data_IF_440935718851
#
_entry.id   IF_440935718851
#
_cell.length_a   1.000
_cell.length_b   1.000
_cell.length_c   1.000
_cell.angle_alpha   90.00
_cell.angle_beta   90.00
_cell.angle_gamma   90.00
#
_symmetry.space_group_name_H-M   'P 1'
#
loop_
_entity.id
_entity.type
_entity.pdbx_description
1 polymer ?
#
# COMPACT_ATOMS: atom_id res chain seq x y z
N UNK A 1 20.29 -0.38 -10.72
CA UNK A 1 18.99 -1.36 -11.16
C UNK A 1 18.27 -1.33 -9.62
N UNK A 2 18.99 -1.40 -8.08
CA UNK A 2 18.48 -1.69 -6.85
C UNK A 2 17.52 -0.57 -7.03
N UNK A 3 17.95 0.86 -7.17
CA UNK A 3 16.85 1.92 -7.15
C UNK A 3 16.01 2.44 -8.03
N UNK A 4 15.70 1.45 -9.13
CA UNK A 4 14.89 1.52 -10.06
C UNK A 4 13.51 0.77 -9.38
N UNK A 5 14.33 -0.97 -8.74
CA UNK A 5 13.03 -1.47 -8.35
C UNK A 5 12.18 -1.04 -6.42
N UNK A 6 12.82 -0.31 -6.60
CA UNK A 6 12.47 0.40 -5.02
C UNK A 6 11.86 1.24 -5.20
N UNK A 7 12.00 2.06 -6.43
CA UNK A 7 11.02 2.76 -7.18
C UNK A 7 9.87 2.43 -7.57
N UNK A 8 10.02 1.01 -8.43
CA UNK A 8 8.65 0.53 -8.77
C UNK A 8 7.63 -0.08 -7.76
N UNK A 9 7.74 -0.54 -6.66
CA UNK A 9 7.55 -0.72 -5.58
C UNK A 9 6.94 0.59 -4.88
N UNK A 10 7.38 1.36 -4.82
CA UNK A 10 6.44 2.63 -4.02
C UNK A 10 5.76 3.11 -5.08
N UNK A 11 5.86 3.57 -6.14
CA UNK A 11 5.11 3.76 -7.12
C UNK A 11 3.96 2.67 -7.18
N UNK A 12 4.05 1.82 -6.92
CA UNK A 12 2.66 0.46 -6.87
C UNK A 12 1.93 0.86 -5.78
N UNK A 13 2.80 1.12 -4.83
CA UNK A 13 2.23 1.15 -2.75
C UNK A 13 1.73 2.22 -2.76
N UNK A 14 1.92 3.51 -3.45
CA UNK A 14 1.41 4.32 -3.71
C UNK A 14 0.06 4.23 -4.69
N UNK A 15 0.50 3.89 -5.30
CA UNK A 15 -1.05 3.80 -6.38
C UNK A 15 -1.86 2.74 -5.57
N UNK A 16 -1.84 1.58 -4.86
CA UNK A 16 -2.69 0.72 -4.18
C UNK A 16 -3.79 1.69 -2.84
N UNK A 17 -2.83 2.59 -1.98
CA UNK A 17 -2.87 3.36 -1.02
C UNK A 17 -3.88 4.77 -1.83
N UNK A 18 -3.79 5.25 -2.87
CA UNK A 18 -4.12 6.06 -3.79
C UNK A 18 -5.49 5.62 -3.87
N UNK A 19 -5.74 4.21 -4.95
CA UNK A 19 -7.45 3.81 -4.62
C UNK A 19 -8.05 3.44 -3.71
N UNK A 20 -6.97 2.78 -2.76
CA UNK A 20 -8.00 2.64 -1.50
C UNK A 20 -8.38 3.58 -0.54
N UNK A 21 -8.36 5.61 -0.89
CA UNK A 21 -8.43 6.80 -0.24
C UNK A 21 -9.46 7.09 -1.65
N UNK A 22 -9.41 6.62 -2.67
CA UNK A 22 -10.44 6.85 -3.96
C UNK A 22 -11.90 6.65 -3.93
N UNK A 23 -11.68 4.66 -2.99
CA UNK A 23 -12.76 4.34 -2.35
C UNK A 23 -13.80 4.96 -1.43
N UNK A 24 -13.08 5.63 -0.94
CA UNK A 24 -13.89 6.18 0.04
C UNK A 24 -14.34 7.73 0.13
N UNK A 25 -13.53 7.89 -1.20
CA UNK A 25 -14.32 9.28 -1.73
C UNK A 25 -15.02 9.04 -2.86
N UNK A 26 -15.60 8.00 -3.22
CA UNK A 26 -16.73 7.21 -4.14
C UNK A 26 -17.94 7.40 -2.99
N UNK A 27 -17.75 7.11 -1.91
CA UNK A 27 -18.78 7.32 -0.95
C UNK A 27 -19.47 8.75 -0.77
N UNK A 28 -20.75 9.52 -0.52
CA UNK A 28 -21.54 10.01 -0.49
C UNK A 28 -21.00 11.22 0.57
N UNK A 29 -20.93 10.62 2.27
CA UNK A 29 -20.75 10.89 2.99
C UNK A 29 -19.52 11.53 3.24
N UNK A 30 -18.24 11.12 2.39
CA UNK A 30 -17.12 11.38 2.67
C UNK A 30 -16.41 12.59 1.49
N UNK A 31 -16.85 12.49 0.40
CA UNK A 31 -16.75 12.71 -1.17
C UNK A 31 -14.87 13.57 -1.21
N UNK A 32 -15.09 13.94 -2.20
CA UNK A 32 -13.10 14.53 -2.24
C UNK A 32 -12.43 15.11 -1.11
N UNK A 33 -13.07 15.43 -0.39
CA UNK A 33 -11.95 15.63 1.24
C UNK A 33 -11.42 14.60 1.66
N UNK A 34 -11.75 13.37 1.18
CA UNK A 34 -11.20 11.70 1.85
C UNK A 34 -9.81 11.89 0.90
N UNK A 35 -9.39 12.60 -0.40
CA UNK A 35 -7.82 12.28 -0.99
C UNK A 35 -7.20 13.30 -0.25
N UNK A 36 -7.55 14.01 0.64
CA UNK A 36 -6.56 15.29 1.38
C UNK A 36 -5.38 14.23 2.35
N UNK A 37 -5.69 13.41 2.82
CA UNK A 37 -5.02 12.58 3.64
C UNK A 37 -3.92 12.23 2.75
N UNK A 38 -4.46 11.21 1.77
CA UNK A 38 -3.12 10.55 0.80
C UNK A 38 -2.00 11.59 0.53
N UNK A 39 -2.62 12.57 -0.14
CA UNK A 39 -1.79 13.37 -0.44
C UNK A 39 -0.88 14.63 0.30
N UNK A 40 -1.44 14.73 1.02
CA UNK A 40 -0.53 14.67 2.51
C UNK A 40 0.59 13.85 3.08
N UNK A 41 0.23 12.42 3.43
CA UNK A 41 0.65 11.62 3.25
C UNK A 41 2.39 11.15 2.37
N UNK A 42 1.54 11.27 0.70
CA UNK A 42 2.53 11.36 -0.26
C UNK A 42 3.48 12.43 0.19
N UNK A 43 3.48 13.66 0.77
CA UNK A 43 4.05 14.85 0.50
C UNK A 43 5.12 14.14 1.85
N UNK A 44 4.17 14.07 2.35
CA UNK A 44 5.47 14.22 4.44
C UNK A 44 6.32 12.24 4.19
N UNK A 45 5.69 11.82 3.58
CA UNK A 45 6.76 10.29 3.63
C UNK A 45 8.39 10.67 3.27
N UNK A 46 8.26 11.20 2.18
CA UNK A 46 10.16 11.34 1.81
C UNK A 46 10.62 11.96 2.96
N UNK A 47 9.71 12.84 3.89
CA UNK A 47 10.64 13.65 4.85
C UNK A 47 10.43 12.88 6.27
N UNK A 48 9.30 12.17 6.39
CA UNK A 48 9.30 11.51 7.54
C UNK A 48 10.26 10.67 7.40
N UNK A 49 10.81 10.17 7.03
CA UNK A 49 12.00 8.80 6.50
C UNK A 49 13.03 9.82 6.96
N UNK A 50 13.35 10.93 6.01
CA UNK A 50 14.83 11.92 6.53
C UNK A 50 14.89 12.32 8.17
N UNK A 51 13.44 12.46 8.40
CA UNK A 51 13.14 12.72 10.40
C UNK A 51 13.94 12.22 10.74
N UNK A 52 13.77 10.73 10.39
CA UNK A 52 14.05 10.06 11.46
C UNK A 52 14.98 9.23 11.73
N UNK A 53 15.59 9.80 10.25
CA UNK A 53 16.73 8.71 10.29
C UNK A 53 18.33 10.02 11.00
N UNK A 54 17.81 11.10 10.86
CA UNK A 54 18.83 11.99 11.52
C UNK A 54 18.66 12.69 13.20
N UNK A 55 16.92 12.54 12.97
CA UNK A 55 17.05 13.17 14.43
C UNK A 55 15.76 12.07 15.31
N UNK A 56 16.68 11.39 16.65
CA UNK A 56 15.42 10.59 17.37
C UNK A 56 14.71 11.67 18.12
N UNK A 57 14.24 12.49 18.38
CA UNK A 57 13.52 13.50 18.43
C UNK A 57 11.61 13.29 17.92
N UNK A 58 11.89 13.05 16.77
CA UNK A 58 10.75 12.63 15.78
C UNK A 58 10.48 11.12 16.04
N UNK A 59 10.90 10.08 16.75
CA UNK A 59 10.19 8.95 17.48
C UNK A 59 9.83 9.00 18.55
N UNK A 60 10.35 9.99 19.68
CA UNK A 60 9.39 10.71 20.58
C UNK A 60 8.10 10.84 20.09
N UNK A 61 8.48 12.09 19.24
CA UNK A 61 7.13 12.60 18.84
C UNK A 61 6.10 11.81 18.50
N UNK A 62 6.77 10.58 17.55
CA UNK A 62 5.51 9.58 17.04
C UNK A 62 5.07 8.75 17.62
N UNK A 63 5.80 8.28 19.05
CA UNK A 63 5.19 7.58 20.21
C UNK A 63 4.02 8.48 21.02
N UNK A 64 4.35 9.82 21.48
CA UNK A 64 3.31 10.67 22.18
C UNK A 64 2.42 10.33 21.35
N UNK A 65 2.49 10.42 19.49
CA UNK A 65 1.23 10.99 18.67
C UNK A 65 0.12 9.61 19.14
N UNK A 66 1.02 8.36 19.26
CA UNK A 66 0.39 7.30 18.92
C UNK A 66 -0.10 6.87 20.63
N UNK A 67 -0.09 6.93 21.45
CA UNK A 67 -0.13 7.35 22.94
C UNK A 67 -1.49 8.27 23.04
N UNK A 68 -1.53 9.43 22.56
CA UNK A 68 -2.18 10.73 22.30
C UNK A 68 -3.50 10.04 21.11
N UNK A 69 -3.39 9.19 20.73
CA UNK A 69 -4.62 8.65 19.62
C UNK A 69 -5.37 7.83 20.28
N UNK A 70 -4.13 6.93 20.46
CA UNK A 70 -4.89 5.64 21.81
C UNK A 70 -5.40 5.87 22.75
N UNK A 71 -5.33 6.87 23.46
CA UNK A 71 -6.37 7.67 24.54
C UNK A 71 -7.41 8.18 24.21
N UNK A 72 -7.55 8.27 22.31
CA UNK A 72 -8.22 9.15 21.92
C UNK A 72 -9.97 7.92 21.40
N UNK A 73 -9.15 7.00 21.44
CA UNK A 73 -9.89 5.92 20.47
C UNK A 73 -11.72 5.98 21.03
N UNK A 74 -11.38 5.93 22.63
CA UNK A 74 -12.84 5.77 22.89
C UNK A 74 -13.58 6.72 22.79
N UNK A 75 -13.21 8.04 22.70
CA UNK A 75 -14.01 9.42 22.63
C UNK A 75 -14.24 9.58 21.13
N UNK A 76 -13.23 8.97 20.45
CA UNK A 76 -13.65 9.06 18.58
C UNK A 76 -15.19 8.11 18.61
N UNK A 77 -14.71 6.73 19.27
CA UNK A 77 -15.73 5.62 19.03
C UNK A 77 -17.73 6.62 19.42
N UNK A 78 -17.67 7.53 20.76
CA UNK A 78 -18.51 7.99 21.22
C UNK A 78 -19.33 8.84 20.20
N UNK A 79 -17.99 9.52 19.53
CA UNK A 79 -18.42 11.14 18.57
C UNK A 79 -19.00 10.60 17.13
N UNK A 80 -18.01 9.59 16.65
CA UNK A 80 -18.18 9.36 15.31
C UNK A 80 -19.00 8.18 14.70
N UNK A 81 -19.40 6.88 15.79
CA UNK A 81 -19.57 5.94 15.56
C UNK A 81 -18.49 4.55 14.88
N UNK A 82 -18.67 3.73 15.55
CA UNK A 82 -18.08 2.80 15.44
C UNK A 82 -17.35 2.59 13.93
N UNK A 83 -18.37 2.68 12.97
CA UNK A 83 -17.01 2.36 11.09
C UNK A 83 -16.47 3.63 10.84
N UNK A 84 -17.16 4.95 11.39
CA UNK A 84 -16.34 6.29 10.94
C UNK A 84 -14.78 6.23 11.83
N UNK A 85 -14.89 6.21 13.31
CA UNK A 85 -13.70 5.81 14.27
C UNK A 85 -12.92 4.58 14.27
N UNK A 86 -13.59 3.96 12.90
CA UNK A 86 -12.20 2.28 12.29
C UNK A 86 -11.73 3.06 10.88
N UNK A 87 -12.30 3.78 10.08
CA UNK A 87 -12.09 4.66 9.21
C UNK A 87 -11.38 5.49 9.81
N UNK A 88 -11.15 6.04 10.56
CA UNK A 88 -10.06 7.59 11.14
C UNK A 88 -8.60 6.41 11.98
N UNK A 89 -8.91 5.46 12.49
CA UNK A 89 -8.30 4.28 13.01
C UNK A 89 -7.29 4.50 11.73
N UNK A 90 -7.66 3.75 10.92
CA UNK A 90 -7.11 3.06 9.76
C UNK A 90 -5.95 4.43 9.22
N UNK A 91 -6.47 5.32 8.73
CA UNK A 91 -6.17 6.42 7.88
C UNK A 91 -5.02 6.78 9.17
N UNK A 92 -5.13 7.23 10.31
CA UNK A 92 -4.11 7.27 11.43
C UNK A 92 -3.12 6.66 11.44
N UNK A 93 -3.47 4.79 11.29
CA UNK A 93 -2.31 4.07 11.26
C UNK A 93 -1.70 3.95 9.95
N UNK A 94 -2.11 4.18 8.71
CA UNK A 94 -1.51 4.24 7.38
C UNK A 94 -0.76 5.73 7.31
N UNK A 95 -1.12 6.70 7.65
CA UNK A 95 0.31 7.62 7.76
C UNK A 95 1.33 7.47 9.02
N UNK A 96 0.80 6.99 10.05
CA UNK A 96 1.69 6.57 11.16
C UNK A 96 2.92 5.79 10.69
N UNK A 97 2.56 4.74 9.35
CA UNK A 97 3.46 3.88 9.14
C UNK A 97 4.37 4.56 7.30
N UNK A 98 3.32 5.24 7.41
CA UNK A 98 4.08 5.86 5.87
C UNK A 98 5.19 6.96 6.49
N UNK A 99 5.30 7.62 7.36
CA UNK A 99 5.85 8.41 8.29
C UNK A 99 7.45 7.43 8.41
N UNK A 100 7.04 6.74 8.36
CA UNK A 100 8.65 5.48 9.17
C UNK A 100 9.46 4.97 8.22
N UNK A 101 10.33 4.18 8.48
CA UNK A 101 11.36 3.58 7.47
C UNK A 101 10.62 2.18 7.14
N UNK A 102 10.42 1.73 6.05
CA UNK A 102 9.78 1.02 4.94
C UNK A 102 10.79 0.00 5.08
N UNK A 103 9.58 -1.19 5.73
CA UNK A 103 10.11 -2.12 5.84
C UNK A 103 9.25 -3.41 4.77
N UNK A 104 9.66 -4.41 4.49
CA UNK A 104 8.81 -5.54 3.95
C UNK A 104 7.21 -5.62 4.27
N UNK A 105 7.35 -5.60 5.59
CA UNK A 105 6.49 -6.27 6.92
C UNK A 105 5.31 -4.78 6.70
N UNK A 106 5.65 -3.73 6.90
CA UNK A 106 4.89 -2.33 6.56
C UNK A 106 4.64 -2.52 5.46
N UNK A 107 5.04 -2.53 3.93
CA UNK A 107 4.19 -2.58 3.03
C UNK A 107 2.56 -3.53 2.88
N UNK A 108 2.81 -4.54 3.40
CA UNK A 108 1.51 -5.53 3.59
C UNK A 108 0.85 -4.41 4.64
N UNK A 109 0.90 -3.97 5.52
CA UNK A 109 0.91 -3.59 6.72
C UNK A 109 -0.21 -2.86 5.37
N UNK A 110 0.44 -1.92 4.99
CA UNK A 110 -0.37 -0.51 4.12
C UNK A 110 -1.16 -1.17 3.29
N UNK A 111 -0.48 -2.08 2.39
CA UNK A 111 -1.88 -3.00 1.78
C UNK A 111 -3.26 -2.99 2.38
N UNK A 112 -2.65 -4.08 3.28
CA UNK A 112 -4.09 -4.59 4.56
C UNK A 112 -4.89 -3.17 4.78
N UNK A 113 -4.44 -2.00 5.39
CA UNK A 113 -5.47 -1.08 5.63
C UNK A 113 -6.04 -0.14 4.63
N UNK A 114 -5.29 -0.36 2.98
CA UNK A 114 -5.60 0.06 2.31
C UNK A 114 -6.94 -0.38 1.67
N UNK A 115 -6.48 -1.42 1.88
CA UNK A 115 -8.18 -2.95 1.76
C UNK A 115 -9.37 -2.22 2.51
N UNK A 116 -8.77 -2.56 3.27
CA UNK A 116 -9.86 -1.93 4.86
C UNK A 116 -10.93 -0.63 4.32
N UNK A 117 -9.82 0.57 4.08
CA UNK A 117 -10.53 1.45 3.53
C UNK A 117 -11.64 1.30 2.22
N UNK A 118 -11.78 0.33 1.30
CA UNK A 118 -12.18 -0.27 0.65
C UNK A 118 -13.28 -0.97 0.54
N UNK A 119 -13.27 -1.74 1.50
CA UNK A 119 -14.49 -2.65 2.38
C UNK A 119 -15.42 -1.50 3.06
N UNK A 120 -14.91 -0.64 3.58
CA UNK A 120 -15.20 0.68 4.62
C UNK A 120 -16.16 1.18 3.45
N UNK A 121 -15.76 1.34 2.31
CA UNK A 121 -16.62 1.89 0.75
C UNK A 121 -17.17 1.26 0.60
N UNK A 122 -16.84 0.23 0.21
CA UNK A 122 -18.39 -0.58 -0.26
C UNK A 122 -19.72 -0.97 1.02
N UNK A 123 -19.63 -1.19 2.04
CA UNK A 123 -20.09 -1.08 2.83
C UNK A 123 -21.06 0.07 3.46
N UNK A 124 -20.50 1.37 2.76
CA UNK A 124 -21.06 2.69 3.13
C UNK A 124 -21.93 2.98 1.58
N UNK A 125 -22.82 2.76 1.50
CA UNK A 125 -23.71 3.15 0.07
C UNK A 125 -23.02 3.72 -1.03
N UNK A 126 -22.19 2.92 -1.47
CA UNK A 126 -21.05 3.41 -2.57
C UNK A 126 -22.02 3.85 -3.82
N UNK A 127 -21.29 5.48 -4.37
CA UNK A 127 -21.74 5.41 -6.34
C UNK A 127 -21.46 4.86 -6.62
N UNK A 128 -21.60 4.70 -8.14
CA UNK A 128 -21.48 3.81 -9.02
C UNK A 128 -20.15 3.66 -9.49
N UNK A 129 -19.56 4.70 -9.43
CA UNK A 129 -18.17 5.24 -9.84
C UNK A 129 -17.27 4.57 -8.72
N UNK A 130 -17.82 3.51 -7.63
CA UNK A 130 -16.72 2.61 -7.26
C UNK A 130 -16.42 1.19 -8.28
N UNK A 131 -16.95 1.07 -9.08
CA UNK A 131 -16.78 -0.23 -9.92
C UNK A 131 -15.43 0.33 -10.54
N UNK A 132 -15.11 1.51 -11.73
CA UNK A 132 -13.84 1.80 -11.22
C UNK A 132 -12.88 1.70 -10.84
N UNK A 133 -13.09 2.52 -9.43
CA UNK A 133 -12.32 2.54 -8.51
C UNK A 133 -11.66 0.67 -8.09
N UNK A 134 -12.14 -0.19 -7.76
CA UNK A 134 -12.31 -1.36 -7.36
C UNK A 134 -11.59 -2.35 -8.47
N UNK A 135 -11.85 -2.40 -9.94
CA UNK A 135 -11.20 -2.51 -11.10
C UNK A 135 -10.01 -1.51 -11.05
N UNK A 136 -9.27 -0.88 -10.70
CA UNK A 136 -8.36 0.15 -10.40
C UNK A 136 -7.49 -0.70 -9.88
N UNK A 137 -8.13 -0.51 -8.36
CA UNK A 137 -7.81 -1.42 -6.95
C UNK A 137 -6.66 -2.23 -7.32
N UNK A 138 -7.89 -3.29 -7.73
CA UNK A 138 -7.03 -4.68 -8.07
C UNK A 138 -6.06 -4.78 -8.91
N UNK A 139 -5.74 -4.16 -10.38
CA UNK A 139 -4.57 -3.89 -10.86
C UNK A 139 -3.51 -3.67 -10.10
N UNK A 140 -3.42 -2.53 -9.37
CA UNK A 140 -2.76 -1.42 -8.60
C UNK A 140 -2.30 -2.69 -7.44
N UNK A 141 -3.01 -3.85 -6.58
CA UNK A 141 -2.82 -4.66 -5.57
C UNK A 141 -1.53 -5.75 -6.52
N UNK A 142 -2.20 -6.56 -7.50
CA UNK A 142 -1.20 -7.32 -8.24
C UNK A 142 -0.42 -7.12 -8.55
N UNK A 143 0.56 -5.59 -8.91
CA UNK A 143 1.70 -5.02 -9.34
C UNK A 143 2.20 -4.59 -8.09
N UNK A 144 1.63 -4.62 -7.15
CA UNK A 144 2.40 -3.78 -5.62
C UNK A 144 2.74 -5.46 -4.81
N UNK A 145 1.73 -6.49 -4.94
CA UNK A 145 2.28 -7.57 -4.22
C UNK A 145 3.40 -7.93 -4.78
N UNK A 146 3.44 -8.47 -6.47
CA UNK A 146 4.39 -8.70 -7.36
C UNK A 146 5.73 -8.31 -7.08
N UNK A 147 5.84 -6.62 -7.53
CA UNK A 147 6.96 -5.80 -6.95
C UNK A 147 6.99 -6.14 -5.75
N UNK A 148 6.67 -6.01 -4.40
CA UNK A 148 7.21 -6.49 -3.46
C UNK A 148 7.73 -7.44 -3.56
N UNK A 149 7.04 -9.12 -3.88
CA UNK A 149 7.80 -10.44 -3.80
C UNK A 149 8.95 -10.65 -4.11
N UNK A 150 9.11 -9.61 -5.92
CA UNK A 150 10.46 -10.19 -6.46
C UNK A 150 11.14 -9.05 -5.74
N UNK A 151 10.84 -8.01 -4.97
CA UNK A 151 11.84 -7.08 -4.06
C UNK A 151 12.65 -8.00 -2.66
N UNK A 152 11.35 -8.88 -2.37
CA UNK A 152 11.79 -9.48 -0.75
C UNK A 152 12.57 -10.44 -1.73
N UNK A 153 11.85 -11.17 -2.97
CA UNK A 153 13.38 -12.32 -2.92
C UNK A 153 14.70 -11.87 -3.69
N UNK A 154 14.93 -10.96 -3.55
CA UNK A 154 16.35 -10.36 -4.49
C UNK A 154 17.05 -10.09 -3.46
N UNK A 155 16.25 -9.09 -2.12
CA UNK A 155 16.80 -8.89 -0.93
C UNK A 155 17.33 -10.52 -0.11
N UNK A 156 16.61 -11.11 -0.03
CA UNK A 156 16.65 -12.40 0.40
C UNK A 156 17.75 -13.01 0.10
N UNK A 157 17.99 -13.45 -1.27
CA UNK A 157 18.86 -13.58 -2.62
C UNK A 157 20.26 -13.18 -2.06
N UNK A 158 20.30 -11.71 -1.97
CA UNK A 158 21.09 -11.04 -1.72
C UNK A 158 21.83 -11.32 -0.55
N UNK A 159 21.47 -11.71 0.55
CA UNK A 159 21.33 -12.05 1.67
C UNK A 159 22.14 -13.13 1.72
N UNK A 160 21.88 -14.43 1.31
CA UNK A 160 22.47 -15.52 1.12
C UNK A 160 23.94 -15.47 0.10
N UNK A 161 23.76 -14.86 -0.74
CA UNK A 161 24.72 -14.74 -2.12
C UNK A 161 25.83 -13.69 -0.93
N UNK A 162 25.62 -12.65 -0.37
CA UNK A 162 27.09 -11.71 0.58
C UNK A 162 27.38 -12.99 1.82
N UNK A 163 26.51 -13.89 2.49
CA UNK A 163 27.05 -14.76 3.13
C UNK A 163 27.61 -15.67 2.30
N UNK A 164 27.72 -16.14 1.09
CA UNK A 164 27.82 -17.03 0.45
C UNK A 164 29.33 -16.43 -0.25
N UNK A 165 29.39 -14.59 -0.53
CA UNK A 165 30.61 -14.08 -1.02
C UNK A 165 31.92 -13.80 -0.29
N UNK A 166 31.33 -14.05 1.30
CA UNK A 166 32.28 -14.16 2.47
C UNK A 166 32.90 -15.28 2.16
N UNK A 167 32.87 -16.36 1.88
CA UNK A 167 33.88 -17.72 1.69
C UNK A 167 33.62 -18.15 0.35
N UNK A 168 33.81 -17.05 -0.77
CA UNK A 168 34.26 -17.12 -2.32
C UNK A 168 34.75 -16.48 -2.91
N UNK A 169 35.97 -16.25 -2.55
CA UNK A 169 36.67 -15.14 -3.64
C UNK A 169 36.81 -16.23 -5.19
N UNK A 170 36.41 -15.28 -6.14
CA UNK A 170 36.65 -16.20 -7.07
C UNK A 170 35.06 -17.25 -7.53
N UNK A 171 34.51 -17.08 -8.38
CA UNK A 171 33.61 -17.20 -9.64
C UNK A 171 32.45 -16.41 -10.51
N UNK A 172 33.16 -15.46 -11.37
CA UNK A 172 31.85 -14.72 -12.58
C UNK A 172 30.61 -15.50 -12.34
N UNK A 173 30.46 -14.11 -12.85
CA UNK A 173 28.57 -13.62 -12.93
C UNK A 173 28.19 -14.36 -14.04
N UNK A 174 26.87 -14.85 -13.94
CA UNK A 174 25.84 -15.26 -14.85
C UNK A 174 25.03 -14.35 -14.70
N UNK A 175 24.47 -13.89 -15.77
CA UNK A 175 23.49 -12.93 -16.17
C UNK A 175 22.26 -13.87 -16.30
N UNK A 176 21.19 -14.01 -15.41
CA UNK A 176 19.75 -14.76 -15.35
C UNK A 176 18.98 -12.99 -15.49
N UNK A 177 18.93 -12.84 -16.81
CA UNK A 177 17.79 -11.56 -17.09
C UNK A 177 17.19 -11.24 -18.66
N UNK A 178 16.12 -11.99 -18.82
CA UNK A 178 15.25 -11.51 -19.48
C UNK A 178 13.79 -12.06 -19.71
N UNK A 179 14.20 -13.61 -19.32
CA UNK A 179 13.01 -14.57 -20.18
C UNK A 179 12.10 -14.56 -18.99
N UNK A 180 11.98 -14.47 -17.36
CA UNK A 180 11.26 -14.79 -16.51
C UNK A 180 10.85 -13.41 -16.41
N UNK A 181 11.51 -12.34 -16.60
CA UNK A 181 10.76 -10.84 -16.67
C UNK A 181 9.70 -10.79 -17.91
N UNK A 182 9.33 -11.51 -19.02
CA UNK A 182 8.69 -11.47 -20.17
C UNK A 182 7.16 -12.37 -19.64
N UNK A 183 7.73 -13.43 -19.30
CA UNK A 183 6.66 -14.34 -19.09
C UNK A 183 5.98 -13.87 -17.57
N UNK A 184 6.66 -13.05 -16.24
CA UNK A 184 6.30 -12.71 -15.11
C UNK A 184 5.29 -11.71 -15.65
N UNK A 185 5.46 -10.78 -16.21
CA UNK A 185 4.77 -9.35 -16.96
C UNK A 185 3.65 -9.71 -17.77
N UNK A 186 3.82 -10.86 -18.44
CA UNK A 186 2.74 -11.30 -19.09
C UNK A 186 1.96 -11.94 -18.50
N UNK A 187 1.92 -13.06 -17.08
CA UNK A 187 0.95 -13.50 -16.25
C UNK A 187 0.52 -12.16 -15.78
N UNK A 188 0.74 -11.24 -15.18
CA UNK A 188 0.39 -10.22 -14.50
C UNK A 188 -0.42 -9.73 -15.07
N UNK A 189 -0.25 -9.11 -16.42
CA UNK A 189 -0.78 -8.21 -17.28
C UNK A 189 -2.52 -9.37 -17.91
N UNK A 190 -2.29 -10.63 -17.67
CA UNK A 190 -3.36 -11.69 -17.80
C UNK A 190 -4.27 -11.81 -16.66
N UNK A 191 -3.58 -12.16 -15.32
CA UNK A 191 -4.10 -11.74 -14.37
C UNK A 191 -4.74 -10.74 -14.06
N UNK A 192 -4.30 -9.34 -14.25
CA UNK A 192 -5.33 -7.86 -14.12
C UNK A 192 -6.47 -8.15 -15.20
N UNK A 193 -6.18 -8.34 -16.43
CA UNK A 193 -7.25 -8.28 -17.63
C UNK A 193 -8.48 -9.07 -16.99
N UNK A 194 -7.39 -10.20 -16.28
CA UNK A 194 -8.94 -11.38 -16.33
C UNK A 194 -9.66 -11.06 -14.56
N UNK A 195 -9.05 -10.11 -13.73
CA UNK A 195 -9.66 -9.62 -12.34
C UNK A 195 -10.50 -8.61 -13.16
N UNK A 196 -10.04 -7.69 -13.85
CA UNK A 196 -10.92 -6.85 -14.26
C UNK A 196 -12.22 -7.04 -15.31
N UNK A 197 -11.96 -8.34 -16.10
CA UNK A 197 -13.12 -8.91 -16.75
C UNK A 197 -14.18 -9.06 -15.76
N UNK A 198 -13.65 -9.92 -14.92
CA UNK A 198 -14.84 -10.53 -13.78
C UNK A 198 -15.32 -9.57 -12.43
N UNK A 199 -14.66 -8.34 -12.89
CA UNK A 199 -14.95 -7.17 -12.16
C UNK A 199 -16.30 -6.47 -13.01
N UNK A 200 -15.96 -6.50 -13.89
CA UNK A 200 -16.96 -5.99 -14.99
C UNK A 200 -18.30 -6.87 -15.16
N UNK A 201 -17.77 -8.32 -15.63
CA UNK A 201 -19.26 -9.49 -15.50
C UNK A 201 -19.84 -9.36 -14.01
N UNK A 202 -19.12 -9.00 -12.81
CA UNK A 202 -19.70 -9.24 -11.27
C UNK A 202 -20.76 -7.66 -11.05
N UNK A 203 -20.37 -6.80 -11.53
CA UNK A 203 -21.30 -5.53 -12.13
C UNK A 203 -22.25 -5.51 -12.84
N UNK A 204 -22.59 -6.85 -13.61
CA UNK A 204 -23.10 -6.66 -15.14
C UNK A 204 -24.39 -7.76 -14.64
N UNK A 205 -23.75 -8.69 -13.66
CA UNK A 205 -25.14 -9.42 -13.61
C UNK A 205 -25.57 -9.24 -11.77
N UNK A 206 -25.46 -8.24 -11.07
CA UNK A 206 -25.98 -8.08 -10.19
C UNK A 206 -26.83 -6.93 -9.95
N UNK A 207 -28.41 -7.51 -9.88
CA UNK A 207 -29.42 -6.35 -10.61
C UNK A 207 -29.17 -4.56 -9.43
N UNK A 208 -29.45 -3.65 -9.57
CA UNK A 208 -29.69 -2.72 -8.58
C UNK A 208 -30.94 -2.41 -7.96
#
# INVERSE_FOLDING_TARGET
MRDRLSLLVRLSSYAVILFGYLSLASVRGYGVVMLAPPLLFFLLAPVGERLEAHHAWYRNLKLAACITYGCFIPLSVIQLGLMNAVIALVIFIQGYLLAGPKSEKIYFQLYLMSFFLLLAAVVQSPEPAIALVLAGYIVSVIWAFTSLRIHADRAGAGRFKAMLVVVRDGKKDLRAGNVFDAGLFFALLLLSVSAVALTVVLFMAIPR
#
